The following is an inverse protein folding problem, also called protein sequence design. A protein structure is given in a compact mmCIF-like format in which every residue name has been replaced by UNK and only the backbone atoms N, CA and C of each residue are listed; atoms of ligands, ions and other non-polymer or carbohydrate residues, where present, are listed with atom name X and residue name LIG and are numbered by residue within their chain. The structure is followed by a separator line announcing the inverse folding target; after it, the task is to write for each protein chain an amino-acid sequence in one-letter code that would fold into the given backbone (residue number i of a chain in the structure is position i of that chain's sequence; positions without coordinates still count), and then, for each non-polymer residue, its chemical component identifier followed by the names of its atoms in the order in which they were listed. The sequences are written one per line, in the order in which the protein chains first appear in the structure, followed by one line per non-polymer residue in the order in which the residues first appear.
data_IF_127587618246
#
_entry.id   IF_127587618246
#
_cell.length_a   1.000
_cell.length_b   1.000
_cell.length_c   1.000
_cell.angle_alpha   90.00
_cell.angle_beta   90.00
_cell.angle_gamma   90.00
#
_symmetry.space_group_name_H-M   'P 1'
#
loop_
_entity.id
_entity.type
_entity.pdbx_description
1 polymer ?
#
# COMPACT_ATOMS: atom_id res chain seq x y z
N UNK A 1 -38.33 44.33 2.93
CA UNK A 1 -37.69 45.68 2.87
C UNK A 1 -37.85 46.00 4.29
N UNK A 2 -36.99 45.89 5.75
CA UNK A 2 -37.42 46.04 6.81
C UNK A 2 -36.06 46.82 7.40
N UNK A 3 -36.05 47.81 8.11
CA UNK A 3 -35.11 48.63 8.37
C UNK A 3 -34.20 48.38 9.36
N UNK A 4 -32.78 48.17 9.20
CA UNK A 4 -31.59 48.43 10.10
C UNK A 4 -31.71 49.54 11.37
N UNK A 5 -31.46 48.99 12.68
CA UNK A 5 -31.26 49.90 14.02
C UNK A 5 -29.94 50.00 13.85
N UNK A 6 -29.08 50.96 13.80
CA UNK A 6 -28.00 51.73 14.03
C UNK A 6 -28.43 52.36 15.26
N UNK A 7 -27.63 52.18 16.31
CA UNK A 7 -26.92 53.26 17.29
C UNK A 7 -26.35 52.44 18.34
N UNK A 8 -25.19 53.12 19.24
CA UNK A 8 -24.39 53.87 19.20
C UNK A 8 -23.05 53.73 19.24
N UNK A 9 -22.46 55.14 18.91
CA UNK A 9 -20.92 55.04 18.92
C UNK A 9 -20.72 55.65 20.50
N UNK A 10 -19.57 54.67 21.32
CA UNK A 10 -19.22 55.04 22.63
C UNK A 10 -18.06 54.41 22.64
N UNK A 11 -16.41 55.28 23.04
CA UNK A 11 -16.30 56.70 23.46
C UNK A 11 -14.87 56.60 23.76
N UNK A 12 -14.23 57.89 22.91
CA UNK A 12 -12.58 57.14 23.00
C UNK A 12 -12.52 57.39 24.95
N UNK A 13 -11.44 56.73 25.16
CA UNK A 13 -11.14 57.10 26.87
C UNK A 13 -9.80 56.10 26.75
N UNK A 14 -8.76 57.07 26.63
CA UNK A 14 -7.19 56.78 26.44
C UNK A 14 -7.35 56.96 28.25
N UNK A 15 -6.41 55.60 28.81
CA UNK A 15 -5.85 55.27 29.95
C UNK A 15 -4.85 54.70 30.22
N UNK A 16 -4.09 55.44 30.11
CA UNK A 16 -2.43 55.46 30.42
C UNK A 16 -1.99 54.29 31.84
N UNK A 17 -1.76 53.56 31.87
CA UNK A 17 -1.18 52.92 33.29
C UNK A 17 -0.09 52.10 33.10
N UNK A 18 1.08 52.09 33.28
CA UNK A 18 2.51 51.04 33.51
C UNK A 18 2.53 50.09 34.52
N UNK A 19 2.70 48.97 34.02
CA UNK A 19 2.92 48.27 35.39
C UNK A 19 2.36 47.14 35.61
N UNK A 20 1.70 46.05 35.99
CA UNK A 20 2.73 44.97 36.66
C UNK A 20 2.24 43.21 36.21
N UNK A 21 2.76 42.56 35.87
CA UNK A 21 2.89 41.26 36.19
C UNK A 21 1.60 40.32 35.80
N UNK A 22 1.46 39.80 34.88
CA UNK A 22 0.62 38.79 34.59
C UNK A 22 1.32 37.97 33.53
N UNK A 23 1.52 36.99 33.13
CA UNK A 23 2.27 36.65 32.50
C UNK A 23 1.17 36.06 30.94
N UNK A 24 1.05 36.32 29.96
CA UNK A 24 0.13 35.83 28.59
C UNK A 24 0.15 34.51 28.56
N UNK A 25 -1.02 34.12 29.50
CA UNK A 25 -2.07 32.81 29.57
C UNK A 25 -2.35 32.23 27.98
N UNK A 26 -2.42 33.45 27.15
CA UNK A 26 -3.42 33.41 25.34
C UNK A 26 -2.45 32.98 24.97
N UNK A 27 -0.94 33.25 25.13
CA UNK A 27 -0.10 31.93 24.13
C UNK A 27 -0.29 30.80 24.51
N UNK A 28 -0.86 29.87 25.52
CA UNK A 28 -1.01 28.86 25.35
C UNK A 28 -2.19 28.05 24.32
N UNK A 29 -2.99 28.27 24.60
CA UNK A 29 -4.52 28.19 23.95
C UNK A 29 -4.20 28.78 22.45
N UNK A 30 -3.09 29.69 22.18
CA UNK A 30 -3.31 30.22 20.64
C UNK A 30 -2.74 29.29 19.60
N UNK A 31 -3.31 28.19 19.83
CA UNK A 31 -3.09 26.68 18.73
C UNK A 31 -2.38 26.70 17.09
N UNK A 32 -2.17 27.63 16.98
CA UNK A 32 -0.56 27.73 15.98
C UNK A 32 0.08 27.12 15.94
N UNK A 33 0.27 25.78 15.80
CA UNK A 33 1.62 24.89 15.96
C UNK A 33 3.21 25.85 15.42
N UNK A 34 3.54 26.24 16.71
CA UNK A 34 5.14 26.59 16.45
C UNK A 34 5.83 25.86 14.84
N UNK A 35 5.72 26.66 14.15
CA UNK A 35 6.78 26.21 12.79
C UNK A 35 7.96 25.69 13.48
N UNK A 36 8.46 24.57 13.81
CA UNK A 36 9.64 24.39 14.15
C UNK A 36 10.20 24.40 12.95
N UNK A 37 11.44 25.40 13.09
CA UNK A 37 12.22 25.62 12.12
C UNK A 37 13.12 24.34 12.05
N UNK A 38 12.84 23.32 11.27
CA UNK A 38 13.53 22.56 10.61
C UNK A 38 15.28 22.95 10.90
N UNK A 39 16.33 22.68 11.60
CA UNK A 39 17.83 22.84 11.49
C UNK A 39 18.16 21.80 10.53
N UNK A 40 18.79 22.52 9.49
CA UNK A 40 19.56 21.48 8.18
C UNK A 40 20.48 20.93 8.52
N UNK A 41 20.52 20.92 10.11
CA UNK A 41 22.13 20.21 10.33
C UNK A 41 21.91 18.56 10.94
N UNK A 42 20.56 17.93 11.08
CA UNK A 42 20.22 16.56 11.36
C UNK A 42 20.41 15.61 10.67
N UNK A 43 20.69 16.21 9.17
CA UNK A 43 20.85 14.83 8.14
C UNK A 43 21.87 14.36 8.34
N UNK A 44 23.01 14.44 9.17
CA UNK A 44 24.38 13.66 9.54
C UNK A 44 24.33 12.57 10.07
N UNK A 45 23.11 12.31 11.43
CA UNK A 45 23.17 11.85 12.63
C UNK A 45 22.06 10.65 12.32
N UNK A 46 22.78 9.07 11.88
CA UNK A 46 22.03 8.48 11.39
C UNK A 46 21.60 7.42 12.76
N UNK A 47 20.53 7.76 13.60
CA UNK A 47 19.72 7.35 14.49
C UNK A 47 18.97 6.32 13.75
N UNK A 48 18.64 4.91 15.27
CA UNK A 48 17.67 3.79 15.22
C UNK A 48 16.91 3.84 14.35
N UNK A 49 15.98 4.99 15.01
CA UNK A 49 15.04 5.03 14.68
C UNK A 49 14.21 5.33 12.92
N UNK A 50 15.61 6.33 12.80
CA UNK A 50 15.84 6.89 11.15
C UNK A 50 16.17 4.97 10.26
N UNK A 51 16.86 4.19 11.25
CA UNK A 51 17.37 3.22 10.36
C UNK A 51 16.02 2.37 9.94
N UNK A 52 14.75 2.39 11.05
CA UNK A 52 13.81 1.47 11.02
C UNK A 52 12.95 1.99 10.24
N UNK A 53 12.67 3.34 9.40
CA UNK A 53 12.10 3.94 8.39
C UNK A 53 12.80 3.28 7.16
N UNK A 54 14.33 3.38 7.25
CA UNK A 54 14.86 3.54 6.17
C UNK A 54 14.67 1.86 5.72
N UNK A 55 14.37 0.94 6.43
CA UNK A 55 14.03 -0.35 6.16
C UNK A 55 12.53 -0.96 5.97
N UNK A 56 11.80 -0.09 6.35
CA UNK A 56 10.27 -0.27 5.84
C UNK A 56 10.10 0.69 4.66
N UNK A 57 10.48 1.71 4.54
CA UNK A 57 10.38 2.34 3.30
C UNK A 57 10.99 2.14 2.08
N UNK A 58 12.43 0.94 2.11
CA UNK A 58 12.99 -0.01 1.39
C UNK A 58 12.27 -1.31 1.26
N UNK A 59 11.38 -1.83 1.75
CA UNK A 59 10.20 -2.80 1.70
C UNK A 59 9.15 -2.51 0.66
N UNK A 60 8.45 -1.20 0.91
CA UNK A 60 7.10 -0.59 0.61
C UNK A 60 8.22 -0.04 -0.77
N UNK A 61 9.00 0.56 -1.05
CA UNK A 61 10.16 0.70 -2.32
C UNK A 61 9.49 -0.06 -3.65
N UNK A 62 9.84 -1.73 -3.16
CA UNK A 62 9.79 -2.46 -4.26
C UNK A 62 8.32 -2.74 -5.24
N UNK A 63 7.34 -2.09 -4.67
CA UNK A 63 5.93 -2.56 -5.09
C UNK A 63 5.67 -1.42 -5.97
N UNK A 64 4.58 -1.76 -6.97
CA UNK A 64 4.52 -0.87 -7.97
C UNK A 64 3.32 0.31 -7.63
N UNK A 65 3.07 1.64 -7.73
CA UNK A 65 2.43 2.50 -7.33
C UNK A 65 1.04 2.39 -6.46
N UNK A 66 0.20 1.32 -6.87
CA UNK A 66 -1.40 0.72 -6.79
C UNK A 66 -0.88 0.21 -5.10
N UNK A 67 0.33 -0.61 -4.97
CA UNK A 67 0.57 -1.68 -4.12
C UNK A 67 0.81 -1.04 -3.12
N UNK A 68 2.12 0.09 -3.07
CA UNK A 68 2.68 0.67 -2.27
C UNK A 68 1.91 0.97 -1.84
N UNK A 69 0.85 1.75 -1.95
CA UNK A 69 -0.30 2.45 -1.04
C UNK A 69 -0.95 1.54 -0.27
N UNK A 70 -0.91 -0.04 -0.99
CA UNK A 70 -1.97 -1.01 -0.16
C UNK A 70 -1.20 -1.13 1.11
N UNK A 71 0.35 -1.45 0.76
CA UNK A 71 1.31 -1.96 1.60
C UNK A 71 1.16 -1.08 2.92
N UNK A 72 1.83 0.63 2.68
CA UNK A 72 1.30 1.56 4.04
C UNK A 72 0.42 1.27 4.35
N UNK A 73 -1.14 0.98 4.23
CA UNK A 73 -2.31 0.99 4.53
C UNK A 73 -1.77 -0.11 5.67
N UNK A 74 -1.63 -0.99 5.05
CA UNK A 74 -1.67 -2.56 5.96
C UNK A 74 -0.80 -2.72 6.84
N UNK A 75 0.92 -1.61 6.72
CA UNK A 75 1.23 -1.73 7.96
C UNK A 75 0.94 -0.37 9.48
N UNK A 76 -0.02 0.37 8.59
CA UNK A 76 -0.50 1.11 9.61
C UNK A 76 -1.52 0.48 10.01
N UNK A 77 -2.52 -0.39 9.57
CA UNK A 77 -3.21 -0.98 10.09
C UNK A 77 -2.73 -2.19 11.42
N UNK A 78 -1.67 -2.94 11.19
CA UNK A 78 -0.96 -3.54 11.74
C UNK A 78 -0.71 -2.83 13.44
N UNK A 79 0.18 -1.74 13.07
CA UNK A 79 0.49 -0.63 14.42
C UNK A 79 -0.60 0.17 14.84
N UNK A 80 -2.30 -1.08 14.85
CA UNK A 80 -3.06 -0.29 15.33
C UNK A 80 -3.65 0.78 14.89
N UNK A 81 -3.80 1.53 13.69
CA UNK A 81 -4.59 2.51 12.83
C UNK A 81 -5.94 2.03 12.43
N UNK A 82 -7.21 2.64 12.44
CA UNK A 82 -8.09 2.20 11.96
C UNK A 82 -7.86 2.36 10.27
N UNK A 83 -9.04 1.05 9.84
CA UNK A 83 -8.98 0.79 8.61
C UNK A 83 -9.91 1.81 7.93
N UNK A 84 -9.03 2.07 6.24
CA UNK A 84 -9.76 3.05 5.94
C UNK A 84 -11.68 2.75 5.08
N UNK A 85 -12.35 3.76 5.08
CA UNK A 85 -13.45 3.37 5.11
C UNK A 85 -13.56 3.09 3.65
N UNK A 86 -14.52 1.70 3.23
CA UNK A 86 -14.96 1.25 2.11
C UNK A 86 -15.60 2.35 0.75
N UNK A 87 -15.92 2.54 -0.39
CA UNK A 87 -16.64 3.46 -0.91
C UNK A 87 -18.10 3.03 -0.84
N UNK A 88 -18.67 3.45 -1.16
CA UNK A 88 -20.28 3.27 -1.09
C UNK A 88 -20.53 3.17 -2.18
N UNK A 89 -21.49 1.75 -2.04
CA UNK A 89 -21.81 0.85 -3.23
C UNK A 89 -23.25 0.58 -2.67
N UNK A 90 -24.06 0.61 -4.31
CA UNK A 90 -25.11 -0.10 -3.73
C UNK A 90 -25.64 -1.56 -3.04
N UNK A 91 -26.81 -1.77 -2.30
CA UNK A 91 -27.06 -2.83 -1.88
C UNK A 91 -27.10 -4.02 -2.58
N UNK A 92 -27.49 -3.60 -3.84
CA UNK A 92 -27.95 -4.68 -4.79
C UNK A 92 -26.70 -5.70 -5.43
N UNK A 93 -25.99 -4.73 -5.65
CA UNK A 93 -24.44 -4.73 -6.36
C UNK A 93 -23.83 -5.85 -5.47
N UNK A 94 -23.60 -5.41 -4.15
CA UNK A 94 -23.42 -5.92 -3.15
C UNK A 94 -23.80 -7.92 -3.14
N UNK A 95 -25.14 -7.82 -3.04
CA UNK A 95 -25.63 -9.02 -3.09
C UNK A 95 -25.25 -9.80 -4.10
N UNK A 96 -25.37 -9.23 -5.59
CA UNK A 96 -25.05 -9.88 -6.90
C UNK A 96 -23.27 -10.25 -6.74
N UNK A 97 -22.90 -9.47 -6.05
CA UNK A 97 -21.06 -9.67 -6.64
C UNK A 97 -21.07 -10.90 -5.06
N UNK A 98 -21.82 -11.23 -3.92
CA UNK A 98 -21.79 -12.35 -3.37
C UNK A 98 -22.78 -13.28 -3.77
N UNK A 99 -23.71 -13.34 -4.86
CA UNK A 99 -24.78 -14.36 -5.57
C UNK A 99 -23.47 -15.25 -6.27
N UNK A 100 -22.34 -14.70 -7.39
CA UNK A 100 -21.14 -14.77 -8.34
C UNK A 100 -20.41 -15.02 -7.60
N UNK A 101 -19.88 -14.88 -5.98
CA UNK A 101 -18.79 -15.33 -5.74
C UNK A 101 -19.23 -17.16 -5.44
N UNK A 102 -20.39 -16.80 -4.73
CA UNK A 102 -20.82 -18.39 -4.27
C UNK A 102 -20.90 -19.64 -5.66
N UNK A 103 -21.54 -18.77 -6.40
CA UNK A 103 -21.95 -19.71 -7.05
C UNK A 103 -20.35 -20.49 -7.56
N UNK A 104 -19.04 -19.54 -7.66
CA UNK A 104 -18.07 -20.02 -8.29
C UNK A 104 -17.48 -20.68 -7.21
N UNK A 105 -17.38 -20.50 -5.75
CA UNK A 105 -17.05 -21.47 -5.23
C UNK A 105 -17.43 -22.71 -4.60
N UNK A 106 -19.33 -22.75 -5.09
CA UNK A 106 -19.66 -24.10 -5.33
C UNK A 106 -19.45 -24.62 -6.54
N UNK A 107 -19.57 -24.07 -7.53
CA UNK A 107 -19.16 -24.92 -8.95
C UNK A 107 -17.39 -25.15 -8.48
N UNK A 108 -16.77 -24.65 -8.02
CA UNK A 108 -15.01 -25.03 -7.93
C UNK A 108 -14.83 -26.43 -6.77
N UNK A 109 -16.17 -26.23 -5.57
CA UNK A 109 -16.64 -27.26 -5.21
C UNK A 109 -16.84 -28.54 -5.66
N UNK A 110 -17.79 -28.23 -6.57
CA UNK A 110 -18.55 -29.58 -7.19
C UNK A 110 -17.82 -30.11 -8.01
N UNK A 111 -17.03 -29.11 -8.59
CA UNK A 111 -15.63 -30.14 -9.81
C UNK A 111 -14.64 -30.63 -9.28
N UNK A 112 -14.38 -30.30 -7.38
CA UNK A 112 -13.58 -30.86 -6.41
C UNK A 112 -14.00 -32.33 -6.37
N UNK A 113 -15.20 -32.29 -5.78
CA UNK A 113 -16.06 -33.65 -5.31
C UNK A 113 -16.65 -34.22 -6.54
N UNK A 114 -16.40 -33.71 -7.98
CA UNK A 114 -16.66 -34.80 -9.04
C UNK A 114 -15.27 -35.64 -9.36
N UNK A 115 -14.37 -35.29 -8.88
CA UNK A 115 -12.95 -35.87 -9.06
C UNK A 115 -12.25 -35.40 -10.29
N UNK A 116 -12.98 -34.09 -10.88
CA UNK A 116 -12.33 -33.45 -12.67
C UNK A 116 -10.72 -33.41 -12.02
N UNK A 117 -10.02 -33.92 -13.64
CA UNK A 117 -8.68 -33.52 -13.76
C UNK A 117 -7.88 -32.24 -13.51
N UNK A 118 -8.46 -31.31 -13.41
CA UNK A 118 -8.33 -29.88 -12.90
C UNK A 118 -8.40 -29.71 -11.39
N UNK A 119 -7.96 -30.36 -10.46
CA UNK A 119 -7.67 -30.03 -9.10
C UNK A 119 -6.78 -30.86 -8.52
N UNK A 120 -5.87 -30.63 -7.34
CA UNK A 120 -4.92 -31.66 -6.64
C UNK A 120 -4.00 -32.92 -7.49
N UNK A 121 -4.21 -33.96 -6.71
CA UNK A 121 -3.20 -34.91 -7.02
C UNK A 121 -3.66 -35.33 -8.02
N UNK A 122 -4.57 -34.95 -9.04
CA UNK A 122 -4.61 -35.32 -10.57
C UNK A 122 -4.05 -35.06 -11.57
N UNK A 123 -4.16 -32.98 -11.10
CA UNK A 123 -3.45 -32.12 -11.98
C UNK A 123 -1.63 -32.61 -11.84
N UNK A 124 -1.18 -33.07 -10.69
CA UNK A 124 0.20 -32.90 -10.67
C UNK A 124 0.65 -34.66 -11.40
N UNK A 125 0.10 -35.79 -11.16
CA UNK A 125 0.12 -36.58 -12.19
C UNK A 125 0.19 -36.12 -13.55
N UNK A 126 -0.89 -35.74 -14.39
CA UNK A 126 -1.25 -35.34 -15.76
C UNK A 126 -0.14 -34.38 -15.69
N UNK A 127 0.40 -33.76 -15.19
CA UNK A 127 1.61 -32.72 -15.37
C UNK A 127 2.67 -33.84 -15.54
N UNK A 128 2.91 -34.56 -14.76
CA UNK A 128 4.26 -35.18 -14.52
C UNK A 128 4.05 -35.92 -15.74
N UNK A 129 3.24 -36.95 -16.14
CA UNK A 129 2.84 -37.70 -17.33
C UNK A 129 2.74 -36.49 -18.80
N UNK A 130 2.47 -35.09 -18.95
CA UNK A 130 3.00 -34.35 -19.94
C UNK A 130 4.34 -34.14 -19.62
N UNK A 131 5.05 -34.26 -19.16
CA UNK A 131 6.41 -34.11 -18.69
C UNK A 131 6.71 -34.75 -19.32
N UNK A 132 6.39 -35.87 -19.19
CA UNK A 132 7.42 -37.00 -19.74
C UNK A 132 7.26 -37.20 -20.95
N UNK A 133 6.35 -37.07 -21.96
CA UNK A 133 6.06 -37.17 -23.41
C UNK A 133 6.41 -35.91 -23.61
N UNK A 134 6.87 -34.67 -23.13
CA UNK A 134 7.46 -33.76 -23.96
C UNK A 134 8.79 -33.46 -23.92
N UNK A 135 9.64 -34.66 -23.29
CA UNK A 135 10.70 -35.09 -23.02
C UNK A 135 11.13 -36.34 -24.22
N UNK A 136 10.45 -37.59 -24.62
CA UNK A 136 10.51 -38.62 -25.15
C UNK A 136 10.44 -37.95 -26.50
N UNK A 137 9.07 -37.12 -26.99
CA UNK A 137 8.85 -36.02 -27.94
C UNK A 137 9.76 -35.09 -28.54
N UNK A 138 10.49 -34.43 -27.65
CA UNK A 138 11.76 -33.57 -28.25
C UNK A 138 13.02 -33.87 -27.16
N UNK A 139 13.56 -34.81 -27.80
CA UNK A 139 15.00 -35.09 -26.81
C UNK A 139 15.89 -33.98 -26.85
N UNK A 140 16.14 -32.89 -27.86
CA UNK A 140 16.83 -31.62 -27.82
C UNK A 140 16.11 -30.26 -27.13
N UNK A 141 14.94 -30.65 -26.02
CA UNK A 141 14.34 -29.55 -25.19
C UNK A 141 15.00 -29.32 -24.65
N UNK A 142 15.61 -30.23 -23.89
CA UNK A 142 16.90 -29.80 -22.81
C UNK A 142 17.88 -29.22 -23.29
N UNK A 143 18.35 -28.89 -24.30
CA UNK A 143 19.65 -28.16 -25.21
C UNK A 143 18.90 -27.00 -25.37
N UNK A 144 17.31 -26.20 -25.13
CA UNK A 144 16.68 -25.27 -25.37
C UNK A 144 17.28 -24.05 -24.45
N UNK A 145 17.41 -24.61 -22.90
CA UNK A 145 18.28 -23.86 -22.12
C UNK A 145 19.47 -23.80 -21.95
N UNK A 146 20.21 -24.61 -22.48
CA UNK A 146 21.73 -24.19 -22.70
C UNK A 146 21.63 -23.82 -24.05
N UNK A 147 22.28 -22.91 -24.09
CA UNK A 147 22.66 -21.53 -24.98
C UNK A 147 23.41 -22.25 -26.46
N UNK A 148 23.39 -22.91 -27.46
CA UNK A 148 24.16 -23.21 -28.33
C UNK A 148 25.89 -23.05 -28.43
N UNK A 149 26.49 -24.33 -27.45
CA UNK A 149 27.78 -23.98 -27.37
C UNK A 149 28.56 -23.41 -28.89
N UNK A 150 29.02 -22.41 -29.17
CA UNK A 150 30.20 -22.62 -30.25
C UNK A 150 31.56 -22.49 -29.26
N UNK A 151 31.69 -23.89 -29.97
CA UNK A 151 33.52 -24.32 -29.34
C UNK A 151 33.86 -23.76 -30.23
N UNK A 152 35.63 -22.85 -29.96
CA UNK A 152 36.71 -22.44 -30.14
C UNK A 152 37.52 -23.75 -30.74
N UNK A 153 37.29 -24.34 -31.85
CA UNK A 153 38.02 -24.94 -32.52
C UNK A 153 39.03 -24.45 -33.12
N UNK A 154 40.25 -24.07 -33.04
CA UNK A 154 41.23 -23.63 -33.98
C UNK A 154 40.92 -22.05 -33.89
N UNK A 155 40.76 -21.46 -32.82
CA UNK A 155 41.41 -20.08 -32.43
C UNK A 155 40.28 -19.14 -33.24
N UNK A 156 39.55 -19.21 -34.26
CA UNK A 156 38.25 -18.59 -34.60
C UNK A 156 37.03 -18.91 -34.54
N UNK A 157 36.38 -17.73 -34.09
CA UNK A 157 34.88 -17.91 -33.95
C UNK A 157 34.31 -18.13 -35.57
N UNK A 158 33.09 -19.46 -35.77
CA UNK A 158 32.57 -18.92 -37.08
C UNK A 158 31.35 -17.96 -36.43
#
# INVERSE_FOLDING_TARGET
RAAGRGRARVGDREGSGEEDGEGDIDGVFSGARGRKREREADRAEFGVAGAWSCVIDFGICWFGNGDKQQASVALAIKLGAKPPKRKHRNYREILEEKKAAKTTEEDVAAKRRAGQADFGAVQSFQKQQQRKRDRERNPGAIMKHYGKARPRIGGKRK
#
